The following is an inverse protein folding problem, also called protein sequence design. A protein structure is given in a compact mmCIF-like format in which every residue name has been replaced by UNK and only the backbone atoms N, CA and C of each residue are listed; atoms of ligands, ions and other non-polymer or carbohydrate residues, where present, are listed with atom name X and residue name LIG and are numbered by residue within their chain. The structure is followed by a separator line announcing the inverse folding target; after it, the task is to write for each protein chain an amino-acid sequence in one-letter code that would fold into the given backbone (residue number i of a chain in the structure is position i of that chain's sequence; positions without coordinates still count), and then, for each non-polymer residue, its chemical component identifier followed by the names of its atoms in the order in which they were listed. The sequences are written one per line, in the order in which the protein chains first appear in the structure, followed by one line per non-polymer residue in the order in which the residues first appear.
data_IF_516211314392
#
_entry.id   IF_516211314392
#
_cell.length_a   1.000
_cell.length_b   1.000
_cell.length_c   1.000
_cell.angle_alpha   90.00
_cell.angle_beta   90.00
_cell.angle_gamma   90.00
#
_symmetry.space_group_name_H-M   'P 1'
#
loop_
_entity.id
_entity.type
_entity.pdbx_description
1 polymer ?
#
# COMPACT_ATOMS: atom_id res chain seq x y z
N UNK A 1 -10.81 21.88 -16.45
CA UNK A 1 -10.39 20.60 -15.72
C UNK A 1 -8.71 20.58 -16.06
N UNK A 2 -7.95 20.57 -15.01
CA UNK A 2 -6.65 20.18 -15.26
C UNK A 2 -5.88 18.99 -15.73
N UNK A 3 -5.23 19.63 -16.58
CA UNK A 3 -4.86 18.77 -17.99
C UNK A 3 -3.84 17.46 -16.98
N UNK A 4 -3.16 18.12 -16.76
CA UNK A 4 -1.96 17.11 -14.99
C UNK A 4 -3.01 16.45 -14.17
N UNK A 5 -4.20 16.60 -14.02
CA UNK A 5 -4.42 16.10 -12.86
C UNK A 5 -5.10 14.29 -13.84
N UNK A 6 -5.15 14.92 -14.80
CA UNK A 6 -6.07 13.57 -15.57
C UNK A 6 -4.93 12.88 -16.41
N UNK A 7 -3.66 13.39 -16.35
CA UNK A 7 -2.73 12.49 -16.86
C UNK A 7 -2.11 11.80 -15.98
N UNK A 8 -1.48 12.11 -14.43
CA UNK A 8 -1.79 11.74 -13.06
C UNK A 8 -2.56 10.76 -13.29
N UNK A 9 -3.98 10.81 -12.84
CA UNK A 9 -4.91 9.42 -12.98
C UNK A 9 -5.19 8.56 -14.11
N UNK A 10 -4.62 8.74 -15.41
CA UNK A 10 -4.80 7.94 -16.58
C UNK A 10 -2.88 7.36 -16.06
N UNK A 11 -2.17 7.53 -15.55
CA UNK A 11 -0.58 7.00 -15.63
C UNK A 11 -0.71 6.23 -13.95
N UNK A 12 -1.50 6.43 -13.21
CA UNK A 12 -2.24 5.45 -12.26
C UNK A 12 -3.02 4.25 -12.48
N UNK A 13 -4.08 4.60 -13.55
CA UNK A 13 -4.76 3.59 -13.97
C UNK A 13 -4.05 3.03 -15.24
N UNK A 14 -2.60 3.33 -15.66
CA UNK A 14 -2.01 2.19 -16.83
C UNK A 14 -0.89 1.51 -16.11
N UNK A 15 -1.14 1.84 -14.68
CA UNK A 15 -0.09 1.08 -13.24
C UNK A 15 -0.53 0.30 -12.87
N UNK A 16 -1.51 0.70 -12.39
CA UNK A 16 -2.64 0.06 -11.90
C UNK A 16 -4.00 -0.45 -12.50
N UNK A 17 -3.72 -1.66 -13.54
CA UNK A 17 -4.16 -3.18 -14.18
C UNK A 17 -4.88 -3.62 -12.42
N UNK A 18 -5.92 -2.61 -11.93
CA UNK A 18 -6.84 -3.05 -10.71
C UNK A 18 -7.28 -4.68 -10.85
N UNK A 19 -7.59 -4.48 -12.14
CA UNK A 19 -7.84 -6.50 -12.15
C UNK A 19 -7.04 -7.03 -12.33
N UNK A 20 -5.74 -7.24 -12.35
CA UNK A 20 -4.96 -7.86 -11.95
C UNK A 20 -4.49 -7.89 -10.99
N UNK A 21 -4.21 -6.90 -10.05
CA UNK A 21 -3.74 -6.65 -8.58
C UNK A 21 -4.11 -8.25 -8.02
N UNK A 22 -3.00 -8.67 -7.36
CA UNK A 22 -3.02 -9.58 -6.26
C UNK A 22 -3.60 -9.56 -4.96
N UNK A 23 -3.74 -8.13 -4.36
CA UNK A 23 -4.02 -7.66 -3.43
C UNK A 23 -3.64 -6.22 -3.13
N UNK A 24 -4.36 -5.77 -1.90
CA UNK A 24 -3.33 -4.61 -1.19
C UNK A 24 -2.43 -4.83 -0.18
N UNK A 25 -1.90 -4.21 0.37
CA UNK A 25 -1.05 -4.16 1.25
C UNK A 25 -0.91 -2.66 2.14
N UNK A 26 -1.03 -2.04 3.14
CA UNK A 26 -1.14 -1.14 3.77
C UNK A 26 0.23 -1.13 4.70
N UNK A 27 0.51 -0.23 4.86
CA UNK A 27 1.84 0.66 5.67
C UNK A 27 1.17 1.80 6.78
N UNK A 28 0.96 1.42 7.87
CA UNK A 28 0.64 1.95 9.18
C UNK A 28 1.68 2.35 9.81
N UNK A 29 1.92 3.59 10.46
CA UNK A 29 2.76 3.59 11.91
C UNK A 29 1.08 3.83 13.19
N UNK A 30 1.51 3.17 14.15
CA UNK A 30 1.06 2.93 15.16
C UNK A 30 1.03 2.20 16.44
N UNK A 31 1.18 2.95 17.35
CA UNK A 31 1.73 2.10 18.68
C UNK A 31 3.53 2.51 18.67
N UNK A 32 3.94 3.69 17.99
CA UNK A 32 5.56 3.42 17.81
C UNK A 32 6.14 2.28 16.76
N UNK A 33 5.44 1.96 15.81
CA UNK A 33 5.76 1.15 14.45
C UNK A 33 5.02 0.93 13.66
N UNK A 34 5.86 0.27 12.66
CA UNK A 34 5.25 0.68 11.04
C UNK A 34 4.62 -1.19 11.22
N UNK A 35 3.15 -1.04 11.20
CA UNK A 35 2.65 -2.00 10.85
C UNK A 35 2.20 -2.17 9.32
N UNK A 36 2.52 -3.55 9.09
CA UNK A 36 2.25 -3.81 7.85
C UNK A 36 1.13 -4.34 7.43
N UNK A 37 -0.11 -4.54 6.70
CA UNK A 37 -1.08 -5.18 6.74
C UNK A 37 -1.76 -5.14 5.53
N UNK A 38 -1.88 -6.85 5.22
CA UNK A 38 -1.86 -7.01 4.02
C UNK A 38 -3.25 -7.79 3.55
N UNK A 39 -4.16 -7.56 2.38
CA UNK A 39 -5.08 -7.42 1.93
C UNK A 39 -5.20 -9.10 0.27
N UNK A 40 -5.25 -9.88 0.18
CA UNK A 40 -5.31 -10.82 -1.02
C UNK A 40 -6.83 -10.05 -1.68
N UNK A 41 -6.92 -10.33 -3.13
CA UNK A 41 -7.31 -9.92 -3.82
C UNK A 41 -8.27 -11.82 -4.08
N UNK A 42 -9.38 -11.61 -3.21
CA UNK A 42 -10.43 -12.73 -3.35
C UNK A 42 -11.77 -12.27 -3.32
N UNK A 43 -12.59 -13.45 -3.48
CA UNK A 43 -14.00 -13.35 -4.09
C UNK A 43 -14.89 -12.71 -3.01
N UNK A 44 -14.61 -12.52 -1.62
CA UNK A 44 -15.50 -12.63 -0.64
C UNK A 44 -14.04 -11.61 -0.13
N UNK A 45 -14.44 -10.32 0.65
CA UNK A 45 -13.87 -9.87 1.14
C UNK A 45 -13.44 -10.31 2.37
N UNK A 46 -11.77 -9.85 2.49
CA UNK A 46 -11.62 -10.92 3.72
C UNK A 46 -10.97 -9.71 4.61
N UNK A 47 -11.13 -9.66 5.98
CA UNK A 47 -10.11 -8.95 6.53
C UNK A 47 -8.52 -8.20 6.46
N UNK A 48 -7.88 -7.19 6.30
CA UNK A 48 -6.56 -6.97 6.47
C UNK A 48 -5.50 -7.72 7.11
N UNK A 49 -4.84 -8.05 6.89
CA UNK A 49 -3.77 -9.06 8.04
C UNK A 49 -2.66 -8.48 8.39
N UNK A 50 -2.25 -8.67 9.73
CA UNK A 50 -0.59 -7.73 9.87
C UNK A 50 -0.19 -8.65 9.81
N UNK A 51 1.22 -8.57 9.13
CA UNK A 51 2.19 -9.61 8.21
C UNK A 51 3.62 -8.92 8.74
N UNK A 52 3.84 -7.81 9.13
CA UNK A 52 4.63 -7.66 9.91
C UNK A 52 4.92 -6.61 10.83
N UNK A 53 5.36 -6.11 11.82
CA UNK A 53 5.45 -4.88 13.02
C UNK A 53 7.18 -4.55 12.75
N UNK A 54 7.28 -3.10 12.11
CA UNK A 54 9.26 -2.97 12.08
C UNK A 54 9.01 -1.73 12.89
N UNK A 55 10.43 -1.62 13.58
CA UNK A 55 10.93 -0.52 14.52
C UNK A 55 11.02 0.94 13.37
N UNK A 56 11.47 1.05 12.36
CA UNK A 56 11.98 1.70 11.44
C UNK A 56 11.33 1.81 10.44
N UNK A 57 11.27 3.32 9.83
CA UNK A 57 10.63 3.01 8.34
C UNK A 57 11.64 2.72 7.02
N UNK A 58 13.01 2.51 7.37
CA UNK A 58 13.98 1.63 6.37
C UNK A 58 13.82 0.25 6.35
N UNK A 59 13.17 -0.24 7.62
CA UNK A 59 12.74 -1.63 7.77
C UNK A 59 11.49 -2.31 6.87
N UNK A 60 10.30 -1.43 7.14
CA UNK A 60 9.57 -1.13 6.50
C UNK A 60 9.76 -0.95 4.98
N UNK A 61 10.31 -0.20 4.48
CA UNK A 61 10.53 -0.02 2.72
C UNK A 61 11.69 -1.34 2.38
N UNK A 62 12.38 -1.70 3.11
CA UNK A 62 12.98 -3.50 3.19
C UNK A 62 12.15 -4.50 3.07
N UNK A 63 11.03 -4.39 3.92
CA UNK A 63 10.31 -5.47 3.87
C UNK A 63 9.22 -5.47 2.34
N UNK A 64 8.67 -4.63 2.20
CA UNK A 64 7.96 -4.15 0.81
C UNK A 64 8.92 -4.33 -0.20
N UNK A 65 10.09 -4.51 -0.09
CA UNK A 65 10.46 -5.18 -1.77
C UNK A 65 10.62 -6.50 -1.33
N UNK A 66 10.05 -7.82 -0.05
CA UNK A 66 9.82 -9.04 -0.39
C UNK A 66 8.66 -9.42 -0.99
N UNK A 67 7.55 -8.14 -0.90
CA UNK A 67 6.00 -8.49 -1.40
C UNK A 67 6.08 -8.68 -2.88
N UNK A 68 5.45 -9.69 -3.09
CA UNK A 68 5.67 -10.18 -5.07
C UNK A 68 4.98 -9.27 -5.23
N UNK A 69 5.77 -9.25 -6.34
CA UNK A 69 4.88 -8.19 -7.56
C UNK A 69 3.05 -8.23 -8.07
N UNK A 70 2.54 -7.00 -7.96
CA UNK A 70 0.99 -7.24 -8.16
C UNK A 70 0.29 -6.71 -6.99
N UNK A 71 1.04 -6.39 -5.84
CA UNK A 71 0.46 -5.92 -4.79
C UNK A 71 0.67 -4.43 -4.68
N UNK A 72 -1.01 -3.55 -4.68
CA UNK A 72 -0.72 -2.38 -4.87
C UNK A 72 -0.80 -1.90 -3.24
N UNK A 73 0.77 -1.25 -2.78
CA UNK A 73 1.02 -0.69 -1.36
C UNK A 73 0.35 0.84 -1.77
N UNK A 74 -0.61 0.87 -0.18
CA UNK A 74 -0.29 1.89 0.29
C UNK A 74 0.14 2.25 1.53
N UNK A 75 0.85 3.40 1.64
CA UNK A 75 1.68 4.00 2.27
C UNK A 75 1.12 5.82 2.98
N UNK A 76 0.31 4.89 4.07
CA UNK A 76 -0.97 5.95 4.69
C UNK A 76 -0.44 6.46 6.21
N UNK A 77 0.83 6.90 6.14
CA UNK A 77 1.86 7.62 7.18
C UNK A 77 1.19 9.61 6.44
N UNK A 78 0.18 9.49 6.97
CA UNK A 78 -0.44 10.48 7.19
C UNK A 78 0.46 11.76 8.19
N UNK A 79 1.40 12.24 7.89
CA UNK A 79 2.53 13.00 9.12
C UNK A 79 1.13 14.28 9.82
N UNK A 80 1.44 13.71 11.01
CA UNK A 80 0.73 15.27 11.25
C UNK A 80 1.45 16.12 11.43
N UNK A 81 1.06 16.92 10.64
CA UNK A 81 1.55 18.32 10.55
C UNK A 81 1.65 19.61 11.98
N UNK A 82 2.77 19.38 12.32
CA UNK A 82 2.77 20.18 13.84
C UNK A 82 2.75 22.02 13.50
#
# INVERSE_FOLDING_TARGET
MNSNLKKRVDKLRRLHSLDNASGLVFVEYEDGKYQIKKQDHVPKFQETKLIAELETEEEAERFLNTIPDGYVIFWDIIPEDD
#
